data_IF_031603805231
#
_entry.id   IF_031603805231
#
_cell.length_a   1.000
_cell.length_b   1.000
_cell.length_c   1.000
_cell.angle_alpha   90.00
_cell.angle_beta   90.00
_cell.angle_gamma   90.00
#
_symmetry.space_group_name_H-M   'P 1'
#
loop_
_entity.id
_entity.type
_entity.pdbx_description
1 polymer ?
#
# COMPACT_ATOMS: atom_id res chain seq x y z
N UNK A 1 14.89 -7.65 4.12
CA UNK A 1 13.92 -7.64 4.95
C UNK A 1 13.22 -6.49 5.59
N UNK A 2 12.31 -5.86 5.77
CA UNK A 2 12.09 -4.78 6.05
C UNK A 2 10.75 -4.65 7.54
N UNK A 3 11.21 -4.21 8.95
CA UNK A 3 10.44 -3.89 9.93
C UNK A 3 10.64 -2.60 10.20
N UNK A 4 9.47 -1.68 9.82
CA UNK A 4 9.10 -0.51 10.62
C UNK A 4 8.00 -0.98 11.47
N UNK A 5 8.54 -0.40 12.81
CA UNK A 5 7.39 -0.07 14.14
C UNK A 5 7.11 0.94 14.59
N UNK A 6 5.73 1.39 14.78
CA UNK A 6 5.63 3.12 15.29
C UNK A 6 4.49 2.68 15.78
N UNK A 7 4.49 3.60 17.18
CA UNK A 7 2.97 3.62 17.72
C UNK A 7 2.38 4.90 17.56
N UNK A 8 3.21 5.53 16.67
CA UNK A 8 2.53 7.03 16.14
C UNK A 8 1.41 6.93 15.18
N UNK A 9 0.40 6.78 15.10
CA UNK A 9 -0.69 6.51 13.93
C UNK A 9 -0.46 7.87 12.99
N UNK A 10 0.53 9.12 13.29
CA UNK A 10 0.68 9.88 12.01
C UNK A 10 1.73 9.90 11.06
N UNK A 11 1.85 8.32 11.13
CA UNK A 11 3.26 7.58 9.99
C UNK A 11 2.29 7.73 8.96
N UNK A 12 2.94 8.52 7.93
CA UNK A 12 2.83 8.27 6.57
C UNK A 12 3.84 7.62 5.61
N UNK A 13 3.08 6.87 4.78
CA UNK A 13 4.78 6.16 4.07
C UNK A 13 3.96 6.57 2.34
N UNK A 14 5.02 7.10 1.87
CA UNK A 14 4.98 7.79 0.40
C UNK A 14 6.29 6.81 -0.51
N UNK A 15 5.55 6.12 -1.49
CA UNK A 15 5.85 5.13 -2.59
C UNK A 15 5.76 5.84 -4.00
N UNK A 16 6.70 6.47 -4.30
CA UNK A 16 7.11 7.16 -5.79
C UNK A 16 6.13 8.43 -5.46
N UNK A 17 6.69 9.27 -5.21
CA UNK A 17 6.52 10.40 -4.54
C UNK A 17 6.44 11.70 -6.37
N UNK A 18 7.79 11.96 -6.33
CA UNK A 18 7.96 12.30 -7.58
C UNK A 18 8.49 11.75 -9.08
N UNK A 19 8.57 10.31 -8.53
CA UNK A 19 9.98 9.71 -9.14
C UNK A 19 9.38 8.49 -9.30
N UNK A 20 9.85 7.28 -9.83
CA UNK A 20 9.53 5.78 -9.67
C UNK A 20 10.17 5.79 -8.27
N UNK A 21 9.29 5.08 -7.60
CA UNK A 21 9.68 4.31 -6.38
C UNK A 21 9.18 3.12 -5.86
N UNK A 22 9.75 2.12 -5.40
CA UNK A 22 9.08 0.57 -5.22
C UNK A 22 9.54 0.38 -3.69
N UNK A 23 8.32 -0.52 -2.87
CA UNK A 23 8.43 -0.79 -2.18
C UNK A 23 8.23 -2.43 -1.45
N UNK A 24 8.75 -3.43 -1.54
CA UNK A 24 8.72 -4.70 -0.72
C UNK A 24 8.64 -5.50 0.42
N UNK A 25 7.15 -6.02 0.42
CA UNK A 25 7.32 -6.11 1.98
C UNK A 25 7.53 -7.99 1.80
N UNK A 26 8.19 -8.60 2.35
CA UNK A 26 8.32 -10.16 1.84
C UNK A 26 9.01 -11.15 2.89
N UNK A 27 9.22 -12.10 2.97
CA UNK A 27 9.76 -12.94 4.10
C UNK A 27 9.37 -12.63 5.93
N UNK A 28 8.13 -12.55 5.70
CA UNK A 28 7.63 -12.06 7.19
C UNK A 28 7.83 -10.87 8.00
N UNK A 29 7.96 -9.73 6.87
CA UNK A 29 8.20 -8.06 6.73
C UNK A 29 6.91 -7.30 7.69
N UNK A 30 6.85 -6.56 8.58
CA UNK A 30 5.60 -6.18 8.86
C UNK A 30 6.10 -4.37 8.73
N UNK A 31 4.82 -3.58 7.95
CA UNK A 31 4.64 -2.70 8.25
C UNK A 31 3.16 -2.05 8.50
N UNK A 32 3.73 -0.75 9.71
CA UNK A 32 2.17 -0.10 10.03
C UNK A 32 2.38 1.20 9.54
N UNK A 33 1.17 1.82 9.04
CA UNK A 33 1.34 3.18 8.13
C UNK A 33 -0.16 3.81 8.96
N UNK A 34 -0.32 5.20 9.11
CA UNK A 34 -1.88 5.79 8.62
C UNK A 34 -2.29 5.80 7.50
N UNK A 35 -1.33 6.53 6.96
CA UNK A 35 -1.54 6.28 5.46
C UNK A 35 -0.30 6.19 4.85
N UNK A 36 -0.65 5.37 3.45
CA UNK A 36 -0.12 4.89 2.36
C UNK A 36 -0.01 5.02 1.31
N UNK A 37 0.30 6.31 0.42
CA UNK A 37 0.29 7.12 -0.74
C UNK A 37 1.14 6.67 -1.76
N UNK A 38 0.41 5.80 -2.92
CA UNK A 38 1.29 5.42 -4.16
C UNK A 38 1.61 6.41 -4.89
N UNK A 39 2.13 6.85 -5.69
CA UNK A 39 1.86 7.95 -6.61
C UNK A 39 1.78 9.20 -6.11
N UNK A 40 2.12 9.69 -5.28
CA UNK A 40 1.65 10.74 -4.63
C UNK A 40 1.62 11.87 -5.97
N UNK A 41 2.64 12.42 -7.01
CA UNK A 41 2.45 13.73 -7.29
C UNK A 41 2.11 13.24 -8.87
N UNK A 42 1.81 14.23 -9.73
CA UNK A 42 1.43 13.81 -10.95
C UNK A 42 2.77 13.20 -12.08
N UNK A 43 3.66 13.30 -11.81
CA UNK A 43 4.96 12.68 -11.96
C UNK A 43 5.20 11.61 -11.51
N UNK A 44 4.73 11.43 -10.05
CA UNK A 44 5.03 9.91 -9.68
C UNK A 44 4.12 8.50 -9.82
N UNK A 45 5.37 7.70 -10.07
CA UNK A 45 4.91 6.44 -10.26
C UNK A 45 5.73 5.40 -8.90
N UNK A 46 4.25 4.58 -8.31
CA UNK A 46 4.82 4.22 -7.22
C UNK A 46 4.37 2.53 -7.57
N UNK A 47 5.12 1.43 -6.68
CA UNK A 47 4.61 0.32 -6.74
C UNK A 47 5.16 -0.50 -5.32
N UNK A 48 4.04 -1.05 -4.71
CA UNK A 48 4.15 -1.59 -3.34
C UNK A 48 3.27 -3.04 -3.34
N UNK A 49 4.83 -4.13 -3.45
CA UNK A 49 4.59 -5.61 -3.69
C UNK A 49 4.48 -5.60 -1.79
N UNK A 50 3.72 -6.52 -1.25
CA UNK A 50 3.17 -7.40 -0.67
C UNK A 50 3.22 -8.87 -1.19
N UNK A 51 4.59 -9.34 -0.29
CA UNK A 51 4.23 -11.02 -0.78
C UNK A 51 5.17 -11.85 0.10
N UNK A 52 4.77 -12.82 0.35
CA UNK A 52 5.27 -14.52 0.74
C UNK A 52 4.54 -14.43 2.32
N UNK A 53 4.58 -15.07 2.28
CA UNK A 53 3.45 -15.91 4.21
C UNK A 53 3.97 -14.81 5.34
N UNK A 54 2.94 -14.26 6.03
CA UNK A 54 3.15 -13.73 7.02
C UNK A 54 4.19 -12.03 7.16
N UNK A 55 4.08 -11.71 5.92
CA UNK A 55 4.90 -10.13 5.21
C UNK A 55 3.09 -9.67 5.53
N UNK A 56 3.37 -8.19 6.34
CA UNK A 56 1.27 -7.27 6.37
C UNK A 56 2.32 -6.20 6.04
N UNK A 57 1.42 -5.59 5.51
CA UNK A 57 1.29 -3.87 5.63
C UNK A 57 -0.38 -3.40 6.65
N UNK A 58 -0.03 -3.18 7.34
CA UNK A 58 -1.52 -2.73 8.32
C UNK A 58 -1.52 -1.41 7.75
N UNK A 59 -2.62 -0.57 6.97
CA UNK A 59 -2.78 0.86 6.81
C UNK A 59 -3.90 1.10 7.24
N UNK A 60 -4.16 2.49 8.00
CA UNK A 60 -5.95 3.15 7.70
C UNK A 60 -6.24 3.38 6.63
N UNK A 61 -5.72 4.09 5.94
CA UNK A 61 -5.66 4.56 4.35
C UNK A 61 -4.70 4.32 3.41
N UNK A 62 -5.22 3.50 2.59
CA UNK A 62 -4.43 3.70 1.17
C UNK A 62 -4.72 4.28 -0.22
N UNK A 63 -4.08 5.07 -0.82
CA UNK A 63 -4.59 6.08 -1.87
C UNK A 63 -3.38 5.46 -3.05
N UNK A 64 -3.83 4.30 -3.78
CA UNK A 64 -3.43 3.64 -4.57
C UNK A 64 -3.44 4.70 -5.87
N UNK A 65 -2.14 5.84 -6.50
CA UNK A 65 -2.09 6.60 -7.73
C UNK A 65 -3.15 7.62 -7.12
N UNK A 66 -2.38 8.44 -6.55
CA UNK A 66 -3.17 9.99 -6.11
C UNK A 66 -3.43 10.91 -7.29
N UNK A 67 -2.36 11.71 -7.30
CA UNK A 67 -2.10 11.92 -8.62
C UNK A 67 -1.31 11.58 -9.69
N UNK A 68 -0.47 10.42 -9.69
CA UNK A 68 0.15 10.52 -10.00
C UNK A 68 -0.38 8.57 -10.60
N UNK A 69 0.67 7.65 -10.88
CA UNK A 69 0.26 5.94 -11.09
C UNK A 69 1.09 5.20 -10.35
N UNK A 70 -0.05 4.21 -9.46
CA UNK A 70 0.06 3.65 -8.68
C UNK A 70 0.34 2.02 -8.55
N UNK A 71 0.16 0.91 -7.76
CA UNK A 71 0.18 -0.27 -8.39
C UNK A 71 0.59 -1.18 -7.28
N UNK A 72 -0.31 -2.02 -6.68
CA UNK A 72 -0.17 -2.65 -5.33
C UNK A 72 -0.29 -4.13 -5.86
N UNK A 73 0.78 -4.56 -5.56
CA UNK A 73 0.42 -6.23 -6.01
C UNK A 73 1.14 -6.89 -4.74
N UNK A 74 -0.04 -8.33 -4.43
CA UNK A 74 -0.31 -8.59 -3.60
C UNK A 74 -0.78 -10.02 -3.91
N UNK A 75 0.62 -10.78 -3.38
CA UNK A 75 0.88 -12.26 -3.90
C UNK A 75 1.25 -13.25 -2.67
N UNK A 76 1.48 -14.46 -3.02
CA UNK A 76 1.99 -15.47 -2.13
C UNK A 76 1.46 -15.51 -1.02
N UNK A 77 0.55 -15.23 -0.30
CA UNK A 77 0.29 -15.55 0.79
C UNK A 77 0.48 -13.88 1.57
N UNK A 78 0.89 -12.99 0.60
CA UNK A 78 1.25 -11.40 1.44
C UNK A 78 -0.26 -11.38 1.53
N UNK A 79 -0.42 -10.49 2.88
CA UNK A 79 -1.54 -9.52 3.55
C UNK A 79 -1.12 -8.53 3.24
N UNK A 80 -2.36 -7.26 3.27
CA UNK A 80 -2.60 -6.05 3.64
C UNK A 80 -3.78 -5.79 4.05
N UNK A 81 -4.05 -5.37 5.68
CA UNK A 81 -5.06 -5.12 6.72
C UNK A 81 -5.30 -3.27 6.45
N UNK A 82 -6.34 -3.43 5.98
CA UNK A 82 -7.12 -2.13 5.64
C UNK A 82 -7.66 -1.79 6.77
N UNK A 83 -7.68 -0.67 7.65
CA UNK A 83 -8.18 -0.38 8.37
C UNK A 83 -9.47 0.44 8.23
N UNK A 84 -9.31 1.98 7.63
CA UNK A 84 -10.88 2.41 7.35
C UNK A 84 -10.95 2.38 5.55
N UNK A 85 -10.21 2.55 4.71
CA UNK A 85 -10.57 2.73 3.51
C UNK A 85 -9.19 2.51 2.56
N UNK A 86 -9.68 2.53 1.16
CA UNK A 86 -8.69 2.46 0.41
C UNK A 86 -9.14 3.36 -1.48
N UNK A 87 -8.47 4.36 -1.47
CA UNK A 87 -8.69 4.91 -3.11
C UNK A 87 -8.08 4.31 -3.78
N UNK A 88 -8.30 3.86 -5.30
CA UNK A 88 -7.88 3.73 -6.42
C UNK A 88 -7.99 4.47 -7.50
N UNK A 89 -6.95 5.47 -7.62
CA UNK A 89 -6.96 6.40 -9.14
C UNK A 89 -8.10 7.67 -8.41
N UNK A 90 -7.45 8.30 -7.37
CA UNK A 90 -7.75 9.29 -6.59
C UNK A 90 -8.20 10.81 -7.49
N UNK A 91 -7.43 11.12 -8.36
CA UNK A 91 -7.61 12.77 -8.58
C UNK A 91 -7.57 12.18 -10.20
N UNK A 92 -8.00 13.53 -10.51
CA UNK A 92 -7.90 13.21 -12.39
C UNK A 92 -6.42 13.03 -13.20
N UNK A 93 -6.19 12.43 -13.77
CA UNK A 93 -5.37 11.75 -14.82
C UNK A 93 -4.99 10.90 -13.94
N UNK A 94 -4.54 10.30 -12.53
CA UNK A 94 -3.99 9.16 -12.10
C UNK A 94 -4.47 7.89 -12.42
N UNK A 95 -3.75 7.00 -12.07
CA UNK A 95 -4.21 5.93 -12.54
C UNK A 95 -3.84 4.62 -10.94
N UNK A 96 -4.32 4.13 -10.91
CA UNK A 96 -4.33 3.14 -9.81
C UNK A 96 -4.55 1.64 -10.36
N UNK A 97 -3.66 0.25 -9.68
CA UNK A 97 -3.86 -0.71 -10.31
C UNK A 97 -3.97 -1.60 -9.21
N UNK A 98 -4.81 -2.74 -8.94
CA UNK A 98 -4.30 -3.55 -7.44
C UNK A 98 -4.34 -4.77 -7.87
N UNK A 99 -3.17 -6.25 -7.89
CA UNK A 99 -3.29 -7.19 -8.27
C UNK A 99 -3.03 -7.97 -7.48
N UNK A 100 -4.50 -8.98 -7.33
CA UNK A 100 -3.50 -9.88 -6.47
C UNK A 100 -3.85 -11.15 -6.57
N UNK A 101 -3.02 -12.01 -6.18
CA UNK A 101 -2.68 -13.38 -7.32
C UNK A 101 -2.16 -13.97 -6.13
N UNK A 102 -2.20 -15.39 -6.25
CA UNK A 102 -1.46 -16.31 -5.77
C UNK A 102 -1.85 -16.45 -4.34
N UNK A 103 -2.60 -16.30 -3.97
CA UNK A 103 -3.33 -16.44 -2.89
C UNK A 103 -3.01 -14.85 -1.99
N UNK A 104 -2.72 -14.32 -2.30
CA UNK A 104 -2.44 -12.57 -1.89
C UNK A 104 -4.06 -12.21 -1.51
N UNK A 105 -3.83 -11.62 -0.25
CA UNK A 105 -5.39 -11.26 0.43
C UNK A 105 -5.26 -9.77 0.91
N UNK A 106 -6.38 -9.11 0.33
CA UNK A 106 -6.37 -7.66 0.97
C UNK A 106 -7.44 -7.53 1.89
N UNK A 107 -7.30 -7.47 3.54
CA UNK A 107 -8.28 -7.16 4.01
C UNK A 107 -8.99 -6.10 4.47
N UNK A 108 -10.20 -5.97 4.52
CA UNK A 108 -10.61 -4.61 5.39
C UNK A 108 -11.22 -4.84 6.66
N UNK A 109 -10.74 -4.09 7.44
CA UNK A 109 -11.39 -4.63 9.07
C UNK A 109 -12.08 -3.11 9.11
N UNK A 110 -12.32 -2.05 8.61
CA UNK A 110 -13.49 -1.21 8.88
C UNK A 110 -14.09 -0.92 9.97
N UNK A 111 -14.68 -0.14 9.94
CA UNK A 111 -15.56 0.65 11.20
C UNK A 111 -16.52 0.15 10.99
N UNK A 112 -17.09 -0.43 10.28
CA UNK A 112 -18.80 -0.97 10.02
C UNK A 112 -19.16 0.15 9.03
N UNK A 113 -18.83 0.70 8.48
CA UNK A 113 -19.56 1.81 7.32
C UNK A 113 -19.18 0.83 6.09
#
# INVERSE_FOLDING_TARGET
EWLIKNNDSSIEFQIGNQGAGEATIREGGLITAENTIIGGNATGIGTLNVQDQDSVITVRRLYNGYFGNGTVNISNNGLINNKEYSLVGVQDGSHGVVNVTDKGHWSFLGTGE
#
